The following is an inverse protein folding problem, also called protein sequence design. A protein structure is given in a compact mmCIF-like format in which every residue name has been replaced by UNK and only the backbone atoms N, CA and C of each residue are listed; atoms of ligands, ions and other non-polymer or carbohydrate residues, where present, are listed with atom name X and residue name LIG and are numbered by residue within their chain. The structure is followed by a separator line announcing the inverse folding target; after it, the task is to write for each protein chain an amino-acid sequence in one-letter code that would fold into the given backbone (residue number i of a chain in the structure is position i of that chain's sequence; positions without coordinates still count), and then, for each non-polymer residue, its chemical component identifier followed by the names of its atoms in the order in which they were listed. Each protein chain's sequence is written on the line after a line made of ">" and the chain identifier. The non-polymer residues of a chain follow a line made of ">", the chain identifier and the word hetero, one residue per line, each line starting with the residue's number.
data_IF_486834097178
#
_entry.id   IF_486834097178
#
_cell.length_a   1.000
_cell.length_b   1.000
_cell.length_c   1.000
_cell.angle_alpha   90.00
_cell.angle_beta   90.00
_cell.angle_gamma   90.00
#
_symmetry.space_group_name_H-M   'P 1'
#
loop_
_entity.id
_entity.type
_entity.pdbx_description
1 polymer ?
#
# COMPACT_ATOMS: atom_id res chain seq x y z
N UNK A 1 44.48 57.24 -6.72
CA UNK A 1 45.60 57.99 -6.82
C UNK A 1 46.53 56.99 -7.51
N UNK A 2 46.75 57.35 -8.63
CA UNK A 2 47.81 57.38 -9.82
C UNK A 2 48.31 55.79 -9.64
N UNK A 3 48.35 55.44 -11.13
CA UNK A 3 48.94 55.45 -11.76
C UNK A 3 50.34 54.47 -12.03
N UNK A 4 50.62 53.67 -12.68
CA UNK A 4 51.75 53.65 -14.47
C UNK A 4 51.79 52.56 -14.57
N UNK A 5 51.14 51.61 -16.20
CA UNK A 5 52.26 51.90 -17.52
C UNK A 5 53.48 51.63 -17.18
N UNK A 6 54.18 50.39 -18.16
CA UNK A 6 54.84 50.46 -19.47
C UNK A 6 55.58 49.21 -19.75
N UNK A 7 54.87 48.64 -20.94
CA UNK A 7 55.72 48.73 -22.31
C UNK A 7 56.78 48.62 -22.51
N UNK A 8 56.81 47.27 -23.55
CA UNK A 8 58.23 46.72 -24.65
C UNK A 8 58.84 45.76 -24.05
N UNK A 9 59.27 45.28 -25.17
CA UNK A 9 59.45 45.02 -26.88
C UNK A 9 59.49 43.41 -27.65
N UNK A 10 59.24 43.96 -28.60
CA UNK A 10 59.45 42.98 -29.83
C UNK A 10 60.51 42.40 -29.79
N UNK A 11 60.33 40.93 -30.48
CA UNK A 11 61.60 40.41 -31.45
C UNK A 11 60.55 38.89 -32.08
N UNK A 12 60.85 38.85 -32.78
CA UNK A 12 61.13 38.49 -34.26
C UNK A 12 61.52 37.13 -34.13
N UNK A 13 60.77 36.89 -35.36
CA UNK A 13 60.24 35.73 -36.38
C UNK A 13 61.63 34.41 -36.84
N UNK A 14 61.11 33.18 -36.54
CA UNK A 14 61.70 32.15 -37.34
C UNK A 14 60.60 31.21 -37.77
N UNK A 15 60.52 31.00 -38.92
CA UNK A 15 59.61 29.86 -39.56
C UNK A 15 60.44 28.38 -39.99
N UNK A 16 59.68 27.88 -39.17
CA UNK A 16 60.14 26.28 -39.39
C UNK A 16 58.61 25.32 -39.62
N UNK A 17 58.55 25.38 -40.63
CA UNK A 17 57.74 24.32 -41.61
C UNK A 17 57.93 23.04 -41.41
N UNK A 18 57.15 22.08 -40.64
CA UNK A 18 57.07 20.77 -39.94
C UNK A 18 55.69 20.33 -40.49
N UNK A 19 55.36 19.62 -41.64
CA UNK A 19 54.55 19.24 -41.72
C UNK A 19 53.44 18.56 -40.88
N UNK A 20 52.28 18.71 -40.52
CA UNK A 20 51.72 17.89 -39.42
C UNK A 20 50.44 17.24 -40.68
N UNK A 21 50.88 15.92 -40.56
CA UNK A 21 49.81 15.14 -40.70
C UNK A 21 48.65 15.31 -40.11
N UNK A 22 47.49 15.94 -40.44
CA UNK A 22 45.79 15.90 -39.41
C UNK A 22 45.80 14.04 -39.76
N UNK A 23 45.81 13.38 -38.92
CA UNK A 23 45.00 12.08 -38.80
C UNK A 23 43.99 12.63 -38.15
N UNK A 24 42.47 12.76 -39.17
CA UNK A 24 41.44 12.87 -38.09
C UNK A 24 40.83 11.49 -37.41
N UNK A 25 41.50 11.71 -36.21
CA UNK A 25 40.45 10.68 -35.61
C UNK A 25 38.88 11.26 -35.59
N UNK A 26 38.13 10.79 -35.86
CA UNK A 26 36.73 10.93 -36.26
C UNK A 26 36.46 10.32 -34.88
N UNK A 27 36.20 11.24 -34.08
CA UNK A 27 35.15 10.80 -33.20
C UNK A 27 33.82 10.43 -33.31
N UNK A 28 33.32 9.36 -33.52
CA UNK A 28 31.76 8.73 -33.63
C UNK A 28 31.73 9.56 -32.43
N UNK A 29 31.25 10.78 -31.93
CA UNK A 29 30.10 10.44 -30.55
C UNK A 29 28.70 10.12 -31.29
N UNK A 30 28.84 8.69 -30.79
CA UNK A 30 27.60 8.12 -30.29
C UNK A 30 27.17 8.49 -29.06
N UNK A 31 26.61 9.75 -29.34
CA UNK A 31 25.73 9.82 -28.32
C UNK A 31 24.81 8.77 -28.10
N UNK A 32 24.98 7.64 -26.92
CA UNK A 32 24.90 6.24 -26.36
C UNK A 32 23.57 7.17 -25.76
N UNK A 33 22.51 7.24 -26.71
CA UNK A 33 21.23 7.36 -25.95
C UNK A 33 20.64 6.29 -24.99
N UNK A 34 21.40 6.78 -23.73
CA UNK A 34 21.32 5.70 -22.98
C UNK A 34 20.50 5.22 -22.91
N UNK A 35 20.11 3.83 -23.58
CA UNK A 35 18.77 2.96 -23.02
C UNK A 35 18.62 2.45 -21.66
N UNK A 36 17.49 2.74 -20.91
CA UNK A 36 17.53 1.86 -19.84
C UNK A 36 17.62 0.63 -19.46
N UNK A 37 19.00 -0.11 -19.59
CA UNK A 37 19.53 -1.38 -20.03
C UNK A 37 18.67 -2.40 -18.74
N UNK A 38 18.88 -1.07 -17.15
CA UNK A 38 18.74 -2.13 -15.88
C UNK A 38 17.33 -3.12 -16.27
N UNK A 39 17.02 -4.07 -16.10
CA UNK A 39 16.03 -4.20 -15.27
C UNK A 39 15.49 -4.41 -14.30
N UNK A 40 13.90 -4.45 -13.99
CA UNK A 40 13.22 -4.25 -12.66
C UNK A 40 14.49 -5.18 -11.52
N UNK A 41 14.92 -6.08 -12.04
CA UNK A 41 15.80 -6.77 -10.85
C UNK A 41 17.12 -6.26 -11.11
N UNK A 42 17.57 -5.51 -11.71
CA UNK A 42 19.34 -5.28 -11.79
C UNK A 42 18.89 -3.96 -11.19
N UNK A 43 17.30 -3.09 -11.42
CA UNK A 43 17.85 -1.63 -10.04
C UNK A 43 17.10 -2.56 -8.76
N UNK A 44 16.42 -2.69 -8.47
CA UNK A 44 16.08 -3.47 -6.85
C UNK A 44 17.83 -3.73 -6.54
N UNK A 45 18.71 -4.79 -7.06
CA UNK A 45 19.65 -5.86 -6.55
C UNK A 45 20.87 -4.41 -6.23
N UNK A 46 20.81 -3.25 -7.44
CA UNK A 46 21.14 -2.25 -7.05
C UNK A 46 21.56 -0.85 -6.61
N UNK A 47 20.36 -1.15 -5.41
CA UNK A 47 20.16 -0.33 -3.98
C UNK A 47 19.98 -0.73 -2.95
N UNK A 48 20.60 -0.62 -2.15
CA UNK A 48 20.56 -0.67 -0.69
C UNK A 48 19.38 -0.40 0.08
N UNK A 49 18.56 0.49 -0.66
CA UNK A 49 16.94 0.44 0.13
C UNK A 49 16.42 -0.65 -0.40
N UNK A 50 16.48 -1.73 -1.05
CA UNK A 50 15.83 -2.84 -1.58
C UNK A 50 16.56 -3.71 -1.27
N UNK A 51 17.32 -4.12 -0.08
CA UNK A 51 17.71 -5.24 0.12
C UNK A 51 17.04 -6.38 0.43
N UNK A 52 16.13 -5.79 1.61
CA UNK A 52 14.94 -7.08 2.11
C UNK A 52 14.15 -7.33 1.13
N UNK A 53 13.69 -6.54 0.09
CA UNK A 53 13.22 -7.30 -1.17
C UNK A 53 13.72 -7.94 -2.34
N UNK A 54 15.15 -8.03 -2.19
CA UNK A 54 16.07 -8.26 -3.02
C UNK A 54 15.97 -9.96 -2.69
N UNK A 55 16.44 -9.84 -1.49
CA UNK A 55 16.14 -11.40 -0.49
C UNK A 55 14.77 -12.05 -0.80
N UNK A 56 13.69 -11.62 -0.57
CA UNK A 56 12.57 -12.42 -1.05
C UNK A 56 12.52 -12.33 -2.06
N UNK A 57 12.46 -11.94 -3.50
CA UNK A 57 12.74 -12.14 -4.81
C UNK A 57 13.44 -13.56 -5.30
N UNK A 58 14.59 -13.31 -4.13
CA UNK A 58 15.63 -14.45 -4.50
C UNK A 58 15.37 -15.58 -3.69
N UNK A 59 14.77 -15.56 -2.82
CA UNK A 59 14.06 -17.11 -1.58
C UNK A 59 13.14 -17.52 -2.81
N UNK A 60 12.02 -16.49 -2.95
CA UNK A 60 10.35 -17.24 -4.14
C UNK A 60 11.02 -17.77 -5.68
N UNK A 61 12.70 -17.31 -5.68
CA UNK A 61 12.76 -18.15 -7.11
C UNK A 61 12.05 -17.21 -8.30
N UNK A 62 11.72 -15.68 -8.05
CA UNK A 62 11.32 -15.30 -9.00
C UNK A 62 12.88 -14.40 -9.69
N UNK A 63 13.79 -14.79 -9.70
CA UNK A 63 14.98 -13.58 -10.26
C UNK A 63 14.84 -13.50 -12.12
N UNK A 64 14.73 -14.83 -12.68
CA UNK A 64 14.25 -14.96 -13.80
C UNK A 64 13.27 -14.51 -14.73
N UNK A 65 12.07 -14.64 -13.87
CA UNK A 65 10.99 -14.10 -13.61
C UNK A 65 10.74 -12.55 -14.47
N UNK A 66 11.58 -12.24 -13.16
CA UNK A 66 11.28 -10.37 -13.14
C UNK A 66 12.40 -10.19 -13.94
N UNK A 67 13.16 -10.76 -14.16
CA UNK A 67 14.40 -10.05 -15.43
C UNK A 67 14.54 -10.08 -16.51
N UNK A 68 13.33 -11.31 -17.08
CA UNK A 68 12.92 -11.85 -18.27
C UNK A 68 12.52 -10.96 -19.42
N UNK A 69 12.03 -10.71 -20.68
CA UNK A 69 11.72 -9.83 -21.54
C UNK A 69 10.02 -9.85 -21.53
N UNK A 70 10.01 -8.90 -20.42
CA UNK A 70 7.89 -8.43 -20.00
C UNK A 70 7.94 -6.78 -20.14
N UNK A 71 7.19 -6.73 -19.79
CA UNK A 71 6.49 -5.34 -19.86
C UNK A 71 5.58 -5.28 -18.29
N UNK A 72 6.45 -4.91 -17.32
CA UNK A 72 5.99 -5.50 -15.67
C UNK A 72 5.76 -3.91 -15.23
N UNK A 73 4.31 -3.63 -14.12
CA UNK A 73 5.19 -2.90 -12.93
C UNK A 73 5.05 -3.36 -11.87
N UNK A 74 5.89 -3.06 -10.95
CA UNK A 74 6.41 -3.86 -9.96
C UNK A 74 5.95 -2.81 -9.03
N UNK A 75 5.36 -2.50 -7.88
CA UNK A 75 4.85 -1.85 -6.77
C UNK A 75 6.00 -2.31 -5.42
N UNK A 76 7.37 -1.65 -5.56
CA UNK A 76 8.29 -2.49 -4.95
C UNK A 76 8.27 -1.66 -3.33
N UNK A 77 8.23 -2.35 -2.33
CA UNK A 77 8.19 -2.12 -0.82
C UNK A 77 9.91 -1.75 -0.48
N UNK A 78 10.58 -0.46 0.01
CA UNK A 78 11.65 -0.45 0.42
C UNK A 78 11.68 -1.33 1.87
N UNK A 79 13.20 -0.91 2.46
CA UNK A 79 13.52 -1.64 4.03
C UNK A 79 12.75 -1.03 5.36
N UNK A 80 12.50 0.32 4.87
CA UNK A 80 11.27 0.96 5.84
C UNK A 80 9.74 0.80 5.61
N UNK A 81 9.38 0.50 4.29
CA UNK A 81 8.02 -0.18 4.18
C UNK A 81 8.23 -2.20 4.83
N UNK A 82 9.09 -3.13 4.49
CA UNK A 82 9.05 -3.64 5.08
C UNK A 82 9.05 -3.69 6.55
N UNK A 83 10.09 -2.96 7.16
CA UNK A 83 9.82 -2.86 8.99
C UNK A 83 8.68 -2.02 9.30
N UNK A 84 7.34 -1.41 8.18
CA UNK A 84 6.85 -0.92 8.81
C UNK A 84 5.65 -1.47 8.71
N UNK A 85 5.80 -2.45 8.06
CA UNK A 85 4.46 -3.77 7.48
C UNK A 85 5.13 -5.11 8.76
N UNK A 86 5.71 -4.98 9.49
CA UNK A 86 6.18 -5.96 10.46
C UNK A 86 6.84 -7.29 9.50
N UNK A 87 7.03 -6.95 8.48
CA UNK A 87 7.88 -8.26 7.99
C UNK A 87 9.13 -8.25 8.07
N UNK A 88 9.64 -8.59 8.96
CA UNK A 88 11.25 -8.59 10.06
C UNK A 88 11.46 -9.49 8.97
N UNK A 89 13.18 -9.66 8.92
CA UNK A 89 14.02 -10.72 8.68
C UNK A 89 13.76 -12.39 9.50
N UNK A 90 13.20 -12.36 10.45
CA UNK A 90 12.79 -13.23 11.13
C UNK A 90 11.40 -13.93 10.06
N UNK A 91 10.33 -12.68 9.97
CA UNK A 91 9.47 -13.16 9.48
C UNK A 91 9.36 -13.86 8.07
N UNK A 92 10.31 -12.80 7.13
CA UNK A 92 10.92 -13.57 5.86
C UNK A 92 11.73 -14.60 5.74
N UNK A 93 12.13 -15.01 6.69
CA UNK A 93 12.61 -16.74 7.31
C UNK A 93 11.77 -17.62 7.25
N UNK A 94 10.58 -17.22 7.95
CA UNK A 94 9.85 -17.82 7.58
C UNK A 94 8.94 -18.95 7.36
N UNK A 95 8.30 -17.74 5.96
CA UNK A 95 7.27 -17.84 5.17
C UNK A 95 8.09 -18.71 3.99
N UNK A 96 7.61 -19.81 3.51
CA UNK A 96 7.69 -20.65 2.67
C UNK A 96 8.32 -19.90 1.09
N UNK A 97 8.84 -20.58 0.19
CA UNK A 97 8.97 -20.25 -1.44
C UNK A 97 7.08 -19.73 -2.11
N UNK A 98 6.61 -20.53 -1.85
CA UNK A 98 5.04 -20.39 -2.17
C UNK A 98 4.54 -19.15 -1.68
N UNK A 99 4.48 -18.62 -0.09
CA UNK A 99 4.21 -17.91 -0.26
C UNK A 99 4.41 -16.65 -0.47
N UNK A 100 5.95 -16.42 -0.74
CA UNK A 100 6.82 -15.40 -0.45
C UNK A 100 6.30 -15.26 -2.26
N UNK A 101 6.39 -15.92 -3.25
CA UNK A 101 5.89 -15.95 -4.49
C UNK A 101 4.49 -15.13 -4.53
N UNK A 102 3.56 -15.75 -3.97
CA UNK A 102 2.36 -15.15 -4.28
C UNK A 102 2.67 -13.82 -3.79
N UNK A 103 2.70 -13.52 -2.31
CA UNK A 103 3.10 -11.97 -2.07
C UNK A 103 3.67 -11.49 -3.30
N UNK A 104 4.87 -11.55 -3.68
CA UNK A 104 5.66 -10.45 -4.74
C UNK A 104 4.86 -10.80 -5.84
N UNK A 105 4.17 -12.28 -6.56
CA UNK A 105 3.21 -11.84 -7.56
C UNK A 105 1.87 -10.59 -7.29
N UNK A 106 1.73 -10.87 -6.04
CA UNK A 106 0.52 -9.38 -5.98
C UNK A 106 1.13 -8.15 -6.09
N UNK A 107 2.25 -8.01 -5.77
CA UNK A 107 3.02 -6.52 -6.13
C UNK A 107 3.38 -6.23 -7.47
N UNK A 108 2.98 -7.38 -8.14
CA UNK A 108 3.62 -7.47 -9.72
C UNK A 108 2.62 -7.15 -10.66
N UNK A 109 2.38 -6.30 -11.32
CA UNK A 109 1.35 -6.28 -12.75
C UNK A 109 2.13 -6.76 -14.10
N UNK A 110 1.37 -7.72 -15.32
CA UNK A 110 1.44 -8.27 -16.55
C UNK A 110 1.85 -6.99 -17.42
N UNK A 111 1.84 -5.83 -16.92
CA UNK A 111 1.89 -4.78 -17.75
C UNK A 111 2.54 -3.63 -17.31
N UNK A 112 2.81 -2.74 -18.26
CA UNK A 112 3.75 -1.54 -17.95
C UNK A 112 2.63 -0.47 -17.58
N UNK A 113 2.44 0.36 -16.48
CA UNK A 113 1.51 1.34 -15.95
C UNK A 113 2.08 2.29 -15.75
N UNK A 114 2.66 3.46 -16.18
CA UNK A 114 3.16 4.63 -15.79
C UNK A 114 2.09 5.58 -14.87
N UNK A 115 2.51 6.66 -13.82
CA UNK A 115 1.78 7.26 -13.09
C UNK A 115 0.86 8.63 -14.12
N UNK A 116 1.27 8.49 -15.07
CA UNK A 116 0.56 9.57 -16.21
C UNK A 116 -0.68 8.87 -16.01
N UNK A 117 -0.83 8.05 -16.63
CA UNK A 117 -1.76 7.40 -17.10
C UNK A 117 -3.08 6.43 -16.43
N UNK A 118 -2.07 6.41 -15.32
CA UNK A 118 -3.60 6.65 -13.75
C UNK A 118 -4.43 7.23 -13.98
N UNK A 119 -5.55 6.55 -14.14
CA UNK A 119 -6.53 7.48 -13.82
C UNK A 119 -6.90 8.35 -12.66
N UNK A 120 -7.27 9.63 -12.59
CA UNK A 120 -7.53 10.05 -11.67
C UNK A 120 -9.10 9.55 -11.13
N UNK A 121 -9.54 8.58 -9.94
CA UNK A 121 -10.26 7.78 -9.15
C UNK A 121 -10.11 7.14 -7.94
N UNK A 122 -11.25 6.40 -7.42
CA UNK A 122 -10.92 5.52 -6.24
C UNK A 122 -11.27 3.98 -6.58
N UNK A 123 -10.30 3.20 -5.90
CA UNK A 123 -10.77 1.76 -5.89
C UNK A 123 -11.00 1.29 -7.25
N UNK A 124 -9.79 1.51 -7.96
CA UNK A 124 -10.06 0.95 -9.30
C UNK A 124 -9.09 -0.45 -9.62
N UNK A 125 -9.72 -1.39 -9.86
CA UNK A 125 -9.62 -2.62 -9.52
C UNK A 125 -8.41 -3.25 -10.54
N UNK A 126 -7.40 -3.35 -10.66
CA UNK A 126 -6.28 -3.79 -11.60
C UNK A 126 -5.74 -5.38 -10.73
N UNK A 127 -5.64 -6.39 -11.87
CA UNK A 127 -5.37 -7.44 -11.79
C UNK A 127 -3.97 -7.89 -11.60
N UNK A 128 -3.49 -8.32 -10.63
CA UNK A 128 -1.96 -8.55 -10.47
C UNK A 128 -1.65 -9.95 -11.35
N UNK A 129 -0.49 -10.32 -11.04
CA UNK A 129 0.20 -11.62 -11.79
C UNK A 129 -0.16 -12.68 -10.86
N UNK A 130 -0.39 -12.06 -9.47
CA UNK A 130 -0.90 -13.13 -8.73
C UNK A 130 -2.29 -14.00 -9.16
N UNK A 131 -3.05 -13.46 -9.62
CA UNK A 131 -4.47 -13.35 -10.37
C UNK A 131 -5.60 -12.46 -9.51
N UNK A 132 -5.35 -12.13 -8.57
CA UNK A 132 -6.27 -11.02 -7.79
C UNK A 132 -5.88 -9.63 -7.69
N UNK A 133 -7.08 -8.60 -7.49
CA UNK A 133 -6.49 -7.30 -7.51
C UNK A 133 -6.14 -6.37 -6.39
N UNK A 134 -5.34 -6.00 -7.26
CA UNK A 134 -5.09 -4.76 -6.41
C UNK A 134 -6.15 -3.62 -6.76
N UNK A 135 -6.45 -2.25 -5.23
CA UNK A 135 -7.34 -1.31 -5.82
C UNK A 135 -6.22 -0.33 -5.79
N UNK A 136 -6.44 0.51 -6.75
CA UNK A 136 -5.29 1.91 -7.02
C UNK A 136 -6.74 3.39 -7.00
N UNK A 137 -6.17 4.06 -6.22
CA UNK A 137 -6.89 5.66 -6.05
C UNK A 137 -5.39 6.58 -6.15
N UNK A 138 -6.76 7.63 -7.05
CA UNK A 138 -5.38 8.59 -7.37
C UNK A 138 -6.34 10.17 -7.44
N UNK A 139 -5.71 10.33 -6.44
CA UNK A 139 -6.62 11.79 -5.94
C UNK A 139 -5.31 12.88 -5.70
N UNK A 140 -5.43 14.26 -5.19
CA UNK A 140 -4.96 15.68 -5.21
C UNK A 140 -3.73 14.94 -3.94
N UNK A 141 -3.41 14.12 -3.04
CA UNK A 141 -2.47 13.62 -2.37
C UNK A 141 -1.75 12.44 -2.97
N UNK A 142 -2.17 12.15 -4.27
CA UNK A 142 -1.23 11.34 -4.98
C UNK A 142 -1.88 9.98 -5.60
N UNK A 143 -0.86 8.98 -5.67
CA UNK A 143 -1.30 7.78 -6.28
C UNK A 143 -1.28 6.62 -4.97
N UNK A 144 -2.32 5.82 -4.76
CA UNK A 144 -2.52 4.80 -3.75
C UNK A 144 -2.41 3.40 -4.30
N UNK A 145 -2.40 2.15 -3.37
CA UNK A 145 -2.06 0.90 -3.95
C UNK A 145 -2.97 0.06 -2.48
N UNK A 146 -4.46 -0.19 -2.28
CA UNK A 146 -4.51 -0.77 -1.64
C UNK A 146 -4.87 0.26 -0.50
N UNK A 147 -4.72 1.03 -0.35
CA UNK A 147 -4.70 2.71 0.31
C UNK A 147 -3.44 2.98 1.08
N UNK A 148 -1.96 2.40 0.43
CA UNK A 148 -1.20 2.62 1.21
C UNK A 148 -0.05 3.59 -0.33
N UNK A 149 0.28 4.50 0.03
CA UNK A 149 1.09 5.50 -0.67
C UNK A 149 2.25 4.97 -1.82
N UNK A 150 1.57 5.53 -2.88
CA UNK A 150 3.33 5.38 -3.62
C UNK A 150 3.55 6.64 -3.40
N UNK A 151 5.64 6.10 -2.58
CA UNK A 151 6.71 7.42 -1.97
C UNK A 151 7.22 7.87 -3.41
N UNK A 152 7.68 6.73 -4.58
CA UNK A 152 8.35 7.62 -5.75
C UNK A 152 7.52 6.70 -6.96
N UNK A 153 6.67 7.56 -7.87
CA UNK A 153 6.33 6.94 -8.86
C UNK A 153 7.97 6.53 -10.35
N UNK A 154 7.28 5.75 -10.81
CA UNK A 154 7.91 5.73 -12.50
C UNK A 154 9.39 5.49 -12.21
N UNK A 155 10.02 4.76 -11.33
CA UNK A 155 11.96 3.72 -11.48
C UNK A 155 11.35 3.52 -13.19
N UNK A 156 11.80 3.56 -13.66
CA UNK A 156 12.17 2.95 -15.32
C UNK A 156 13.22 2.09 -15.47
N UNK A 157 12.85 0.81 -15.57
CA UNK A 157 13.66 -0.32 -16.02
C UNK A 157 13.33 -1.02 -17.40
N UNK A 158 14.52 -1.36 -17.73
CA UNK A 158 14.31 -1.99 -19.42
C UNK A 158 13.52 -2.73 -19.72
N UNK A 159 12.29 -3.75 -18.79
CA UNK A 159 11.77 -4.88 -18.63
C UNK A 159 10.32 -3.91 -17.69
N UNK A 160 10.51 -2.82 -17.45
CA UNK A 160 8.81 -2.43 -17.04
C UNK A 160 9.29 -0.90 -16.12
N UNK A 161 8.55 -1.00 -15.09
CA UNK A 161 8.21 0.36 -14.24
C UNK A 161 8.03 0.37 -13.08
N UNK A 162 8.94 0.45 -12.17
CA UNK A 162 9.15 0.50 -10.49
C UNK A 162 8.36 1.69 -9.66
N UNK A 163 7.11 1.16 -9.17
CA UNK A 163 6.67 1.82 -8.20
C UNK A 163 6.60 1.76 -6.51
N UNK A 164 7.67 2.79 -5.84
CA UNK A 164 8.13 2.71 -4.71
C UNK A 164 7.03 3.09 -3.85
N UNK A 165 6.73 1.82 -2.61
CA UNK A 165 5.35 1.95 -2.21
C UNK A 165 5.92 1.92 -0.44
N UNK A 166 4.77 2.79 0.39
CA UNK A 166 5.28 2.51 1.87
C UNK A 166 4.83 1.54 2.82
N UNK A 167 4.26 0.41 1.98
CA UNK A 167 3.49 -0.76 2.94
C UNK A 167 4.02 -2.04 2.20
N UNK A 168 4.35 -2.73 2.30
CA UNK A 168 4.20 -4.78 1.84
C UNK A 168 2.97 -4.68 1.56
N UNK A 169 2.37 -4.95 0.08
CA UNK A 169 1.10 -5.52 -0.13
C UNK A 169 0.63 -7.00 0.35
N UNK A 170 -0.29 -7.32 1.02
CA UNK A 170 -1.13 -8.68 1.48
C UNK A 170 -2.06 -8.62 0.48
N UNK A 171 -2.07 -9.91 -0.03
CA UNK A 171 -3.09 -10.59 -1.05
C UNK A 171 -4.06 -11.14 0.00
N UNK A 172 -5.38 -10.89 -0.35
CA UNK A 172 -7.12 -11.11 0.52
C UNK A 172 -6.52 -12.95 0.69
N UNK A 173 -6.90 -12.96 2.22
CA UNK A 173 -6.61 -14.43 2.70
C UNK A 173 -8.19 -14.97 2.68
N UNK A 174 -9.47 -14.15 2.41
CA UNK A 174 -10.45 -14.87 2.61
C UNK A 174 -11.29 -13.69 2.50
N UNK A 175 -12.72 -13.74 2.69
CA UNK A 175 -13.66 -12.90 3.02
C UNK A 175 -13.38 -12.24 4.74
N UNK A 176 -14.18 -10.81 4.78
CA UNK A 176 -14.25 -10.23 6.23
C UNK A 176 -14.44 -11.38 7.37
N UNK A 177 -15.08 -12.23 7.02
CA UNK A 177 -15.42 -13.02 8.52
C UNK A 177 -14.02 -13.49 8.73
N UNK A 178 -13.18 -14.37 7.95
CA UNK A 178 -12.40 -15.08 7.91
C UNK A 178 -10.76 -14.66 8.05
N UNK A 179 -10.80 -12.92 7.60
CA UNK A 179 -9.84 -12.23 8.07
C UNK A 179 -10.12 -11.88 9.37
N UNK A 180 -11.22 -11.86 9.79
CA UNK A 180 -11.22 -11.72 11.36
C UNK A 180 -10.85 -12.99 12.18
N UNK A 181 -11.59 -13.55 11.46
CA UNK A 181 -10.66 -15.14 12.58
C UNK A 181 -9.45 -15.36 12.50
N UNK A 182 -8.92 -14.72 11.29
CA UNK A 182 -7.31 -15.25 11.73
C UNK A 182 -6.02 -13.95 12.86
N UNK A 183 -7.35 -13.42 12.89
CA UNK A 183 -6.82 -11.92 13.88
C UNK A 183 -7.04 -11.92 15.63
N UNK A 184 -6.03 -12.53 16.28
CA UNK A 184 -6.28 -12.63 18.43
C UNK A 184 -6.97 -11.38 18.50
N UNK A 185 -6.75 -10.31 18.09
CA UNK A 185 -7.67 -9.09 19.18
C UNK A 185 -8.57 -9.04 18.30
N UNK A 186 -9.41 -9.57 17.97
CA UNK A 186 -11.02 -9.58 17.11
C UNK A 186 -11.57 -10.93 17.44
N UNK A 187 -11.27 -11.41 18.57
CA UNK A 187 -12.28 -12.63 19.30
C UNK A 187 -13.43 -12.20 19.94
N UNK A 188 -13.24 -11.15 20.28
CA UNK A 188 -15.16 -10.09 20.85
C UNK A 188 -16.14 -10.27 19.89
N UNK A 189 -15.06 -9.27 18.92
CA UNK A 189 -16.08 -8.94 17.40
C UNK A 189 -16.68 -10.29 16.73
N UNK A 190 -16.11 -11.31 17.13
CA UNK A 190 -16.54 -12.85 15.98
C UNK A 190 -17.24 -13.18 17.10
N UNK A 191 -17.57 -13.00 18.63
CA UNK A 191 -18.62 -13.55 19.39
C UNK A 191 -19.73 -12.63 19.20
N UNK A 192 -19.32 -11.63 19.25
CA UNK A 192 -20.42 -10.24 19.06
C UNK A 192 -21.59 -10.62 17.54
N UNK A 193 -20.98 -10.69 16.41
CA UNK A 193 -20.58 -11.60 15.51
C UNK A 193 -21.59 -12.56 15.43
N UNK A 194 -21.31 -13.78 15.77
CA UNK A 194 -22.27 -15.01 15.76
C UNK A 194 -23.54 -14.90 17.15
N UNK A 195 -23.10 -13.73 18.03
CA UNK A 195 -24.86 -13.87 18.64
C UNK A 195 -25.69 -12.57 18.20
N UNK A 196 -25.19 -11.67 17.75
CA UNK A 196 -26.06 -10.70 16.60
C UNK A 196 -26.66 -11.71 15.80
N UNK A 197 -26.04 -12.73 14.65
CA UNK A 197 -26.99 -13.23 13.60
C UNK A 197 -27.88 -14.64 14.57
N UNK A 198 -28.01 -14.48 15.45
CA UNK A 198 -29.26 -15.15 15.75
C UNK A 198 -30.57 -14.43 16.33
N UNK A 199 -30.72 -13.10 15.81
CA UNK A 199 -31.73 -12.40 16.08
C UNK A 199 -32.05 -11.96 14.81
N UNK A 200 -33.12 -11.01 14.47
CA UNK A 200 -33.60 -10.46 13.07
C UNK A 200 -33.00 -10.66 12.04
N UNK A 201 -31.90 -9.78 11.90
CA UNK A 201 -29.90 -9.86 11.48
C UNK A 201 -29.46 -10.91 10.85
N UNK A 202 -29.03 -11.53 10.54
CA UNK A 202 -27.55 -12.15 9.96
C UNK A 202 -26.85 -11.22 9.94
N UNK A 203 -26.04 -11.06 10.89
CA UNK A 203 -24.94 -10.03 10.71
C UNK A 203 -23.58 -11.08 10.33
N UNK A 204 -23.01 -12.05 10.36
CA UNK A 204 -22.60 -12.93 9.60
C UNK A 204 -22.48 -13.10 8.22
N UNK A 205 -24.08 -13.48 7.89
CA UNK A 205 -24.07 -13.78 6.48
C UNK A 205 -23.96 -12.19 5.86
N UNK A 206 -24.48 -11.08 6.09
CA UNK A 206 -24.38 -10.11 5.80
C UNK A 206 -22.30 -9.96 5.27
N UNK A 207 -21.94 -9.75 6.28
CA UNK A 207 -20.49 -9.43 6.32
C UNK A 207 -19.36 -10.99 5.22
N UNK A 208 -20.35 -11.70 5.04
CA UNK A 208 -19.88 -12.60 3.88
C UNK A 208 -20.21 -13.12 2.73
N UNK A 209 -21.36 -11.81 2.27
CA UNK A 209 -21.53 -11.67 1.11
C UNK A 209 -20.34 -10.98 0.34
N UNK A 210 -20.86 -10.82 -1.08
CA UNK A 210 -20.18 -10.23 -2.11
C UNK A 210 -19.59 -9.04 -1.73
N UNK A 211 -20.33 -8.05 -1.34
CA UNK A 211 -19.96 -6.52 -1.08
C UNK A 211 -19.32 -5.77 -2.20
N UNK A 212 -19.21 -5.17 -1.83
CA UNK A 212 -17.88 -4.62 -1.18
C UNK A 212 -18.63 -4.03 0.08
N UNK A 213 -17.67 -4.38 0.73
CA UNK A 213 -17.97 -3.70 3.15
C UNK A 213 -16.45 -2.73 3.12
N UNK A 214 -16.69 -1.78 4.07
CA UNK A 214 -15.58 -1.75 5.17
C UNK A 214 -16.35 -1.55 6.09
N UNK A 215 -15.38 -2.12 6.90
CA UNK A 215 -15.62 -2.87 8.30
C UNK A 215 -14.94 -1.82 9.56
N UNK A 216 -15.23 -1.05 10.65
CA UNK A 216 -14.51 -0.86 11.46
C UNK A 216 -14.38 -1.35 13.04
N UNK A 217 -13.84 -1.96 12.61
CA UNK A 217 -13.39 -3.48 13.26
C UNK A 217 -12.60 -3.33 15.38
N UNK A 218 -13.86 -3.18 16.47
CA UNK A 218 -13.66 -2.92 17.34
C UNK A 218 -12.69 -3.89 17.82
N UNK A 219 -11.39 -3.97 18.77
CA UNK A 219 -10.61 -4.61 18.94
C UNK A 219 -11.20 -5.58 20.20
N UNK A 220 -10.82 -6.77 21.06
CA UNK A 220 -11.15 -7.11 22.21
C UNK A 220 -11.33 -6.16 23.17
N UNK A 221 -10.09 -5.07 23.35
CA UNK A 221 -10.06 -3.87 24.52
C UNK A 221 -11.16 -3.07 24.07
N UNK A 222 -11.31 -2.75 22.83
CA UNK A 222 -12.58 -1.62 22.45
C UNK A 222 -14.24 -2.47 23.53
N UNK A 223 -13.95 -3.64 23.15
CA UNK A 223 -15.31 -4.53 24.11
C UNK A 223 -15.10 -4.32 25.42
N UNK A 224 -13.91 -4.66 25.72
CA UNK A 224 -13.55 -4.72 27.63
C UNK A 224 -14.34 -2.99 27.61
N UNK A 225 -13.70 -2.08 27.05
CA UNK A 225 -13.75 -0.54 27.44
C UNK A 225 -15.18 -0.53 27.27
N UNK A 226 -16.12 -1.10 26.64
CA UNK A 226 -17.38 -0.46 26.48
C UNK A 226 -18.17 -1.80 27.31
N UNK A 227 -17.88 -2.09 28.40
CA UNK A 227 -18.67 -2.80 29.21
C UNK A 227 -18.65 -4.46 29.17
N UNK A 228 -18.18 -4.63 27.93
CA UNK A 228 -18.44 -6.17 27.54
C UNK A 228 -17.01 -7.14 28.35
N UNK A 229 -16.88 -7.14 29.86
CA UNK A 229 -15.73 -7.74 30.38
C UNK A 229 -15.17 -9.27 30.18
N UNK A 230 -15.61 -9.99 29.53
CA UNK A 230 -15.47 -11.46 28.74
C UNK A 230 -16.59 -11.79 27.53
N UNK A 231 -16.21 -12.68 26.91
CA UNK A 231 -16.73 -13.13 25.83
C UNK A 231 -18.29 -13.69 26.49
N UNK A 232 -18.44 -13.70 27.63
CA UNK A 232 -20.05 -14.63 27.87
C UNK A 232 -20.73 -13.78 28.10
N UNK A 233 -20.31 -12.30 28.44
CA UNK A 233 -21.08 -11.05 28.45
C UNK A 233 -21.82 -10.69 26.88
N UNK A 234 -21.16 -10.66 26.43
CA UNK A 234 -21.63 -10.56 25.08
C UNK A 234 -22.38 -11.55 24.49
N UNK A 235 -22.39 -12.97 24.40
CA UNK A 235 -23.14 -14.57 24.07
C UNK A 235 -24.45 -13.98 25.29
N UNK A 236 -24.43 -13.35 26.63
CA UNK A 236 -25.57 -12.93 27.55
C UNK A 236 -26.30 -11.49 26.62
N UNK A 237 -26.08 -11.15 25.70
CA UNK A 237 -26.73 -9.49 25.46
C UNK A 237 -27.62 -9.99 24.32
N UNK A 238 -28.21 -8.76 24.39
CA UNK A 238 -29.44 -8.96 23.40
C UNK A 238 -29.25 -8.91 22.01
N UNK A 239 -29.44 -9.99 21.30
CA UNK A 239 -28.84 -10.23 19.72
C UNK A 239 -29.10 -8.81 18.76
N UNK A 240 -30.29 -8.59 18.92
CA UNK A 240 -30.89 -7.43 17.68
C UNK A 240 -30.44 -6.02 18.18
N UNK A 241 -30.09 -6.02 19.82
CA UNK A 241 -29.16 -4.84 20.19
C UNK A 241 -28.08 -4.73 19.61
N UNK A 242 -27.05 -5.53 19.74
CA UNK A 242 -25.83 -6.50 18.85
C UNK A 242 -25.81 -5.96 17.63
N UNK A 243 -26.50 -6.46 16.95
CA UNK A 243 -26.94 -6.06 15.29
C UNK A 243 -27.18 -5.07 14.64
N UNK A 244 -27.86 -3.80 15.55
CA UNK A 244 -27.98 -2.82 15.35
C UNK A 244 -26.54 -2.16 15.49
N UNK A 245 -25.91 -2.32 16.59
CA UNK A 245 -24.39 -1.83 16.74
C UNK A 245 -23.47 -2.25 15.91
N UNK A 246 -23.59 -3.42 14.53
CA UNK A 246 -22.38 -3.87 14.77
C UNK A 246 -22.94 -3.89 13.31
N UNK A 247 -24.20 -3.41 12.96
CA UNK A 247 -24.20 -3.00 11.74
C UNK A 247 -24.09 -1.12 11.52
N UNK A 248 -24.10 -0.65 12.31
CA UNK A 248 -23.38 0.65 12.26
C UNK A 248 -21.42 0.78 12.30
N UNK A 249 -20.98 -0.62 12.04
CA UNK A 249 -19.81 -0.27 11.83
C UNK A 249 -19.16 -0.52 10.84
N UNK A 250 -20.36 -1.10 10.14
CA UNK A 250 -19.99 -1.15 8.52
C UNK A 250 -20.62 -0.19 7.16
N UNK A 251 -19.65 0.36 6.20
CA UNK A 251 -20.02 0.51 5.07
C UNK A 251 -20.30 -0.31 4.30
N UNK A 252 -21.31 -0.07 3.39
CA UNK A 252 -21.31 -0.78 1.97
C UNK A 252 -20.84 -0.58 1.00
N UNK A 253 -19.55 0.31 0.71
CA UNK A 253 -18.57 0.47 -0.07
C UNK A 253 -17.21 0.11 0.57
N UNK A 254 -16.03 -0.10 -0.55
CA UNK A 254 -15.16 -0.59 0.15
C UNK A 254 -14.31 0.95 0.15
N UNK A 255 -13.63 1.11 1.26
CA UNK A 255 -13.24 2.26 1.78
C UNK A 255 -11.81 2.17 2.25
N UNK A 256 -10.33 2.40 1.84
CA UNK A 256 -9.64 2.66 2.12
C UNK A 256 -9.25 4.19 3.27
N UNK A 257 -7.93 3.63 3.83
CA UNK A 257 -7.54 4.69 4.21
C UNK A 257 -6.78 6.12 3.43
N UNK A 258 -7.04 5.93 1.91
CA UNK A 258 -6.29 6.58 0.85
C UNK A 258 -8.00 7.51 0.74
N UNK A 259 -8.72 7.22 0.99
CA UNK A 259 -10.11 7.34 0.28
C UNK A 259 -10.91 7.96 1.63
N UNK A 260 -10.78 8.36 3.01
CA UNK A 260 -11.18 8.78 3.71
C UNK A 260 -10.67 10.15 3.64
N UNK A 261 -11.94 11.43 3.88
CA UNK A 261 -11.24 12.77 3.68
C UNK A 261 -11.78 13.55 5.87
N UNK A 262 -10.68 14.13 5.95
CA UNK A 262 -11.45 14.96 7.46
C UNK A 262 -12.67 15.66 7.07
N UNK A 263 -13.03 15.61 8.20
CA UNK A 263 -14.37 15.90 8.45
C UNK A 263 -15.53 15.30 7.41
N UNK A 264 -15.06 14.42 6.93
CA UNK A 264 -16.59 13.48 5.90
C UNK A 264 -17.27 12.91 6.85
N UNK A 265 -18.66 13.00 6.88
CA UNK A 265 -19.33 11.85 7.18
C UNK A 265 -20.41 10.78 6.49
N UNK A 266 -20.12 9.27 6.69
CA UNK A 266 -20.16 8.11 6.22
C UNK A 266 -21.11 7.51 6.82
N UNK A 267 -21.99 7.12 6.02
CA UNK A 267 -23.14 6.66 6.03
C UNK A 267 -23.18 4.58 6.42
N UNK A 268 -23.46 4.63 7.44
CA UNK A 268 -23.40 2.73 7.61
C UNK A 268 -24.28 2.05 6.92
N UNK A 269 -24.60 0.38 7.52
CA UNK A 269 -25.39 -0.51 7.16
C UNK A 269 -26.72 -0.26 7.63
N UNK A 270 -26.51 0.32 9.17
CA UNK A 270 -27.83 0.37 10.35
C UNK A 270 -28.57 2.07 9.37
N UNK A 271 -27.87 2.21 8.33
CA UNK A 271 -28.68 3.80 8.24
C UNK A 271 -28.19 5.36 9.62
N UNK A 272 -27.45 4.80 10.29
CA UNK A 272 -26.68 5.97 11.00
C UNK A 272 -25.26 6.95 9.96
N UNK A 273 -25.12 7.73 10.58
CA UNK A 273 -24.10 8.45 10.43
C UNK A 273 -22.33 8.31 11.34
N UNK A 274 -21.30 8.65 10.80
CA UNK A 274 -20.31 8.69 11.63
C UNK A 274 -19.30 9.62 10.90
N UNK A 275 -18.64 10.55 11.77
CA UNK A 275 -17.83 11.20 11.31
C UNK A 275 -15.94 11.07 11.34
N UNK A 276 -15.53 11.13 10.10
CA UNK A 276 -13.98 11.03 9.85
C UNK A 276 -13.34 12.33 10.70
N UNK A 277 -12.39 12.17 11.25
CA UNK A 277 -11.47 13.77 11.51
C UNK A 277 -9.65 12.66 10.84
N UNK A 278 -9.11 13.55 10.52
CA UNK A 278 -7.94 13.23 9.94
C UNK A 278 -6.82 14.36 10.43
N UNK A 279 -5.58 13.52 11.31
CA UNK A 279 -4.99 14.67 12.18
C UNK A 279 -3.67 13.95 12.71
N UNK A 280 -2.98 13.59 13.56
CA UNK A 280 -1.66 12.78 14.16
C UNK A 280 -2.08 11.46 14.12
N UNK A 281 -3.42 11.21 13.92
CA UNK A 281 -4.21 9.95 13.95
C UNK A 281 -5.57 9.97 13.50
N UNK A 282 -6.02 8.75 12.62
CA UNK A 282 -6.88 9.05 12.07
C UNK A 282 -8.31 8.39 12.63
N UNK A 283 -9.67 8.72 12.74
CA UNK A 283 -10.19 8.77 13.89
C UNK A 283 -11.72 8.55 13.56
N UNK A 284 -12.60 8.09 14.16
CA UNK A 284 -13.99 7.95 13.59
C UNK A 284 -15.21 8.03 14.92
N UNK A 285 -15.66 8.88 14.80
CA UNK A 285 -16.80 9.50 16.22
C UNK A 285 -17.79 8.95 15.45
N UNK A 286 -19.00 7.89 16.10
CA UNK A 286 -20.59 7.69 15.98
C UNK A 286 -21.32 8.69 16.93
N UNK A 287 -22.58 8.97 16.49
CA UNK A 287 -23.56 9.95 16.99
C UNK A 287 -23.25 9.93 18.39
N UNK A 288 -23.46 9.24 19.43
CA UNK A 288 -23.57 8.57 20.25
C UNK A 288 -22.41 8.69 21.73
N UNK A 289 -21.10 8.50 20.41
CA UNK A 289 -20.06 8.30 21.13
C UNK A 289 -19.45 9.96 21.85
N UNK A 290 -19.05 9.85 22.87
CA UNK A 290 -18.13 10.97 23.48
C UNK A 290 -16.78 11.61 23.30
N UNK A 291 -16.31 10.72 23.11
CA UNK A 291 -15.02 10.51 22.20
C UNK A 291 -14.51 9.96 21.05
N UNK A 292 -13.76 10.47 20.00
CA UNK A 292 -14.02 9.51 18.78
C UNK A 292 -12.61 8.16 18.90
N UNK A 293 -12.88 7.43 18.19
CA UNK A 293 -12.86 5.97 18.08
C UNK A 293 -11.19 6.26 17.45
N UNK A 294 -9.92 5.72 17.63
CA UNK A 294 -8.69 5.80 16.97
C UNK A 294 -8.64 4.62 16.02
N UNK A 295 -8.48 4.88 14.99
CA UNK A 295 -8.02 3.82 13.74
C UNK A 295 -6.18 3.09 14.33
N UNK A 296 -6.51 2.17 14.83
CA UNK A 296 -5.14 1.16 15.39
C UNK A 296 -4.62 0.35 14.06
N UNK A 297 -5.26 0.12 13.28
CA UNK A 297 -4.57 -0.75 12.15
C UNK A 297 -5.48 -0.41 11.06
N UNK A 298 -5.01 0.25 9.73
CA UNK A 298 -5.75 0.21 8.34
C UNK A 298 -5.43 -0.58 7.79
N UNK A 299 -6.52 -0.39 6.38
CA UNK A 299 -6.12 -1.18 5.09
C UNK A 299 -6.07 -2.89 5.23
N UNK A 300 -6.70 -3.65 6.05
CA UNK A 300 -6.60 -4.81 6.29
C UNK A 300 -7.47 -5.71 5.30
N UNK A 301 -6.99 -6.11 3.78
CA UNK A 301 -7.92 -6.24 2.93
C UNK A 301 -8.68 -7.99 2.88
N UNK A 302 -9.61 -7.40 2.57
CA UNK A 302 -10.71 -9.02 2.15
C UNK A 302 -10.99 -8.96 1.09
N UNK A 303 -11.21 -10.03 0.56
CA UNK A 303 -12.19 -10.27 -0.92
C UNK A 303 -13.02 -9.88 -1.10
N UNK A 304 -14.32 -9.65 0.20
CA UNK A 304 -14.86 -8.75 -0.30
C UNK A 304 -15.43 -7.37 0.58
N UNK A 305 -14.01 -6.55 1.11
CA UNK A 305 -14.18 -5.75 1.61
C UNK A 305 -12.48 -5.04 1.80
N UNK A 306 -12.71 -4.36 3.43
CA UNK A 306 -11.52 -3.96 3.92
C UNK A 306 -11.90 -4.00 5.21
N UNK A 307 -10.82 -4.05 6.31
CA UNK A 307 -10.78 -3.83 7.39
C UNK A 307 -10.21 -2.72 8.39
N UNK A 308 -10.62 -2.01 9.34
CA UNK A 308 -9.69 -1.21 9.61
C UNK A 308 -10.15 -1.64 11.17
N UNK A 309 -8.97 -1.84 12.21
CA UNK A 309 -9.22 -1.95 13.46
C UNK A 309 -9.25 -0.49 14.35
N UNK A 310 -10.40 -0.50 15.38
CA UNK A 310 -10.54 0.79 16.12
C UNK A 310 -10.66 0.34 18.09
N UNK A 311 -9.82 1.46 18.51
CA UNK A 311 -10.04 1.27 20.09
C UNK A 311 -11.39 1.32 20.77
N UNK A 312 -12.38 1.88 19.65
CA UNK A 312 -13.38 2.05 20.66
C UNK A 312 -14.72 1.03 20.07
N UNK A 313 -15.91 0.87 20.68
CA UNK A 313 -17.05 0.35 19.58
C UNK A 313 -17.53 1.87 19.69
N UNK A 314 -18.07 1.73 18.46
CA UNK A 314 -18.75 2.90 17.84
C UNK A 314 -20.45 2.63 18.42
N UNK A 315 -20.84 4.02 18.92
CA UNK A 315 -22.45 3.50 18.89
C UNK A 315 -23.23 4.68 17.91
N UNK A 316 -24.41 4.39 17.38
CA UNK A 316 -25.16 5.04 17.08
C UNK A 316 -26.27 6.05 17.28
#
# INVERSE_FOLDING_TARGET
>A
MKLKFLNFAKGLLVVSVIGFSTFLVACSDDEDMGGINNSIVDVVVGSANFSTLESAVIKANLVSTLSGSGSYTVFAPDNEAFAASGVTASVLQSLSEDQLKDILLYHTLGSKVNSASIQTGMNMAVKTAHGDDVYVTKNSNGVFVNGWKVKQADIMASNGVIHLIERVLMPATGNLVEVAQGNSDLTYLLAAVLRASQGSTNVAQVLGSSGPYTVFAPTNQAFINAGFATIAAIEAADPNTLASILTYHVLSARAFSSDLTNGQTLTTVNGGTMDVALGASATIKGNSNTTPATITAMNVLASNGVLHLIDQVLLP
#
